data_IF_519815082542
#
_entry.id   IF_519815082542
#
_cell.length_a   1.000
_cell.length_b   1.000
_cell.length_c   1.000
_cell.angle_alpha   90.00
_cell.angle_beta   90.00
_cell.angle_gamma   90.00
#
_symmetry.space_group_name_H-M   'P 1'
#
loop_
_entity.id
_entity.type
_entity.pdbx_description
1 polymer ?
#
# COMPACT_ATOMS: atom_id res chain seq x y z
N UNK A 1 15.31 -11.86 20.56
CA UNK A 1 13.55 -12.14 19.83
C UNK A 1 13.88 -10.71 19.20
N UNK A 2 14.12 -11.28 17.47
CA UNK A 2 13.33 -10.57 16.67
C UNK A 2 12.18 -10.14 16.67
N UNK A 3 12.03 -9.03 16.42
CA UNK A 3 10.38 -9.03 16.48
C UNK A 3 9.77 -9.16 14.89
N UNK A 4 8.54 -8.99 15.10
CA UNK A 4 7.86 -9.42 13.48
C UNK A 4 7.76 -8.33 12.66
N UNK A 5 8.07 -8.02 11.70
CA UNK A 5 8.44 -7.22 10.92
C UNK A 5 6.94 -6.91 10.12
N UNK A 6 6.23 -5.95 9.97
CA UNK A 6 5.03 -5.56 9.87
C UNK A 6 5.36 -4.50 8.21
N UNK A 7 5.22 -5.54 6.99
CA UNK A 7 4.88 -4.79 6.23
C UNK A 7 4.15 -4.30 5.00
N UNK A 8 3.83 -3.17 5.12
CA UNK A 8 2.67 -2.57 4.13
C UNK A 8 2.94 -2.59 2.45
N UNK A 9 2.24 -3.15 2.16
CA UNK A 9 2.29 -3.25 0.45
C UNK A 9 1.08 -2.70 -0.86
N UNK A 10 1.98 -1.97 -1.39
CA UNK A 10 1.21 -1.24 -2.34
C UNK A 10 1.25 -1.32 -3.64
N UNK A 11 0.08 -1.26 -4.56
CA UNK A 11 -0.10 -1.85 -5.75
C UNK A 11 -0.52 -0.76 -6.46
N UNK A 12 0.90 -0.32 -7.55
CA UNK A 12 0.28 0.71 -7.98
C UNK A 12 -0.49 1.18 -9.53
N UNK A 13 -1.42 -0.18 -9.41
CA UNK A 13 -2.41 -0.80 -10.37
C UNK A 13 -3.56 -1.10 -9.79
N UNK A 14 -4.79 -0.31 -10.21
CA UNK A 14 -6.10 -1.00 -9.73
C UNK A 14 -7.21 -1.23 -10.21
N UNK A 15 -6.53 -2.12 -11.51
CA UNK A 15 -6.98 -3.05 -12.43
C UNK A 15 -7.47 -4.63 -11.59
N UNK A 16 -8.80 -4.86 -11.56
CA UNK A 16 -9.00 -5.53 -10.84
C UNK A 16 -8.18 -7.56 -11.06
N UNK A 17 -7.88 -7.33 -12.73
CA UNK A 17 -6.55 -8.39 -12.87
C UNK A 17 -5.55 -8.16 -12.70
N UNK A 18 -4.73 -6.90 -12.01
CA UNK A 18 -3.51 -6.37 -12.14
C UNK A 18 -2.35 -7.74 -11.65
N UNK A 19 -1.28 -7.08 -12.09
CA UNK A 19 -0.40 -8.59 -12.39
C UNK A 19 0.74 -8.00 -10.96
N UNK A 20 0.70 -6.91 -11.00
CA UNK A 20 1.10 -6.28 -9.39
C UNK A 20 0.66 -6.24 -8.61
N UNK A 21 -0.97 -6.69 -8.02
CA UNK A 21 -1.55 -6.87 -7.68
C UNK A 21 -1.55 -8.11 -7.05
N UNK A 22 -1.29 -9.23 -7.93
CA UNK A 22 -0.96 -10.64 -8.00
C UNK A 22 0.67 -10.87 -7.44
N UNK A 23 1.66 -10.24 -7.46
CA UNK A 23 2.81 -9.98 -6.83
C UNK A 23 2.93 -9.93 -5.38
N UNK A 24 2.14 -9.32 -5.22
CA UNK A 24 1.58 -8.40 -3.71
C UNK A 24 1.06 -9.97 -3.13
N UNK A 25 -0.15 -10.48 -4.14
CA UNK A 25 -0.89 -12.00 -3.12
C UNK A 25 0.49 -12.83 -2.88
N UNK A 26 1.38 -13.18 -3.76
CA UNK A 26 1.87 -14.21 -4.02
C UNK A 26 3.49 -13.77 -2.68
N UNK A 27 3.56 -12.61 -2.15
CA UNK A 27 4.28 -11.85 -1.06
C UNK A 27 3.42 -12.19 0.09
N UNK A 28 2.16 -12.28 0.25
CA UNK A 28 1.47 -12.36 1.44
C UNK A 28 1.64 -14.02 1.49
N UNK A 29 1.38 -14.91 0.48
CA UNK A 29 1.47 -16.47 0.81
C UNK A 29 2.46 -16.60 1.41
N UNK A 30 4.15 -16.49 1.10
CA UNK A 30 5.46 -16.46 1.45
C UNK A 30 5.69 -15.94 2.71
N UNK A 31 5.07 -14.89 2.75
CA UNK A 31 5.66 -14.62 4.17
C UNK A 31 4.83 -15.43 5.44
N UNK A 32 3.47 -16.33 4.74
CA UNK A 32 3.08 -17.11 5.80
C UNK A 32 3.72 -18.30 6.02
N UNK A 33 4.29 -18.62 5.28
CA UNK A 33 4.71 -20.37 4.32
C UNK A 33 6.38 -20.48 4.38
N UNK A 34 7.20 -19.12 3.96
CA UNK A 34 8.24 -19.30 3.79
C UNK A 34 9.26 -18.76 4.72
N UNK A 35 8.63 -17.26 5.07
CA UNK A 35 9.69 -16.03 5.33
C UNK A 35 9.05 -16.04 6.94
N UNK A 36 9.88 -16.46 8.16
CA UNK A 36 9.17 -16.42 9.30
C UNK A 36 9.69 -14.69 9.96
N UNK A 37 8.94 -14.19 10.73
CA UNK A 37 9.26 -13.02 10.89
C UNK A 37 8.58 -11.70 10.32
N UNK A 38 8.24 -12.04 9.19
CA UNK A 38 7.39 -11.07 8.44
C UNK A 38 6.20 -11.21 8.40
N UNK A 39 5.23 -10.09 8.21
CA UNK A 39 3.95 -10.01 8.11
C UNK A 39 3.60 -8.86 6.92
N UNK A 40 2.80 -9.45 5.65
CA UNK A 40 2.51 -8.95 4.92
C UNK A 40 1.20 -8.38 4.81
N UNK A 41 1.11 -6.96 4.82
CA UNK A 41 -0.38 -6.29 4.36
C UNK A 41 -0.80 -5.67 2.90
N UNK A 42 -1.84 -6.22 2.53
CA UNK A 42 -2.23 -5.78 0.97
C UNK A 42 -2.98 -4.02 1.78
N UNK A 43 -2.83 -2.87 1.20
CA UNK A 43 -3.29 -1.96 1.37
C UNK A 43 -4.08 -1.50 -0.15
N UNK A 44 -5.58 -1.40 0.06
CA UNK A 44 -6.26 -1.29 -0.83
C UNK A 44 -6.17 0.46 -1.28
N UNK A 45 -5.83 0.71 -2.42
CA UNK A 45 -5.42 2.53 -2.25
C UNK A 45 -6.42 3.31 -3.49
N UNK A 46 -7.74 2.30 -3.35
CA UNK A 46 -8.71 2.70 -4.38
C UNK A 46 -9.41 3.52 -4.48
N UNK A 47 -9.71 3.82 -2.72
CA UNK A 47 -10.59 5.26 -2.40
C UNK A 47 -9.58 6.55 -1.99
N UNK A 48 -8.62 6.22 -2.19
CA UNK A 48 -7.99 7.80 -1.77
C UNK A 48 -7.92 8.42 -2.61
N UNK A 49 -8.65 9.82 -2.32
CA UNK A 49 -9.22 11.06 -3.13
C UNK A 49 -7.01 11.22 -3.88
N UNK A 50 -7.44 12.29 -5.01
CA UNK A 50 -6.50 12.98 -5.37
C UNK A 50 -6.14 14.03 -4.38
N UNK A 51 -4.73 14.11 -4.32
CA UNK A 51 -4.09 15.24 -3.16
C UNK A 51 -5.00 16.61 -3.01
N UNK A 52 -5.26 16.78 -2.60
CA UNK A 52 -6.21 18.28 -2.04
C UNK A 52 -5.89 18.79 -0.75
N UNK A 53 -5.21 19.84 -0.85
CA UNK A 53 -4.58 20.44 0.25
C UNK A 53 -5.35 21.43 0.96
N UNK A 54 -6.51 21.95 0.56
CA UNK A 54 -7.68 22.22 1.08
C UNK A 54 -8.98 21.36 2.14
N UNK A 55 -8.69 20.56 2.13
CA UNK A 55 -9.43 19.41 2.50
C UNK A 55 -8.09 18.97 3.93
N UNK A 56 -7.29 19.77 4.26
CA UNK A 56 -6.06 19.37 5.34
C UNK A 56 -6.33 20.64 6.07
N UNK A 57 -7.26 20.52 7.21
CA UNK A 57 -7.61 21.42 7.92
C UNK A 57 -7.12 20.95 9.99
N UNK A 58 -6.53 22.24 9.98
CA UNK A 58 -5.26 21.46 11.94
C UNK A 58 -4.79 20.65 11.77
N UNK A 59 -4.35 19.87 10.53
CA UNK A 59 -3.65 18.68 10.81
C UNK A 59 -4.80 17.06 10.80
N UNK A 60 -6.22 17.94 10.39
CA UNK A 60 -7.18 16.48 10.10
C UNK A 60 -7.02 16.35 8.43
N UNK A 61 -7.44 15.00 8.26
CA UNK A 61 -7.40 14.49 6.47
C UNK A 61 -8.43 14.17 6.62
N UNK A 62 -8.87 13.81 5.43
CA UNK A 62 -10.16 12.95 5.07
C UNK A 62 -10.17 11.36 5.48
N UNK A 63 -11.22 10.66 6.06
CA UNK A 63 -11.01 9.84 6.24
C UNK A 63 -10.62 8.30 6.02
N UNK A 64 -10.74 8.32 4.50
CA UNK A 64 -9.76 7.11 4.10
C UNK A 64 -8.25 8.15 3.72
N UNK A 65 -8.00 8.54 3.82
CA UNK A 65 -6.48 9.17 3.93
C UNK A 65 -6.22 9.11 5.36
N UNK A 66 -6.40 9.23 6.58
CA UNK A 66 -6.19 9.10 7.69
C UNK A 66 -6.29 7.50 7.97
N UNK A 67 -7.16 6.71 7.60
CA UNK A 67 -6.99 5.08 7.86
C UNK A 67 -5.70 4.76 7.15
N UNK A 68 -5.56 5.42 5.63
CA UNK A 68 -3.87 4.86 5.60
C UNK A 68 -3.40 5.28 6.19
N UNK A 69 -3.08 6.21 6.35
CA UNK A 69 -1.51 7.19 7.20
C UNK A 69 -1.58 6.32 8.35
N UNK A 70 -2.78 5.85 9.38
CA UNK A 70 -2.81 4.83 10.16
C UNK A 70 -1.68 3.63 9.83
N UNK A 71 -2.14 2.90 8.87
CA UNK A 71 -1.93 1.90 8.32
C UNK A 71 -0.12 1.85 8.09
N UNK A 72 0.10 2.92 7.30
CA UNK A 72 1.68 3.75 7.28
C UNK A 72 2.63 3.40 8.38
N UNK A 73 1.86 4.63 9.32
CA UNK A 73 2.25 4.52 10.77
C UNK A 73 2.62 3.67 11.33
N UNK A 74 1.90 2.47 11.58
CA UNK A 74 2.15 1.21 11.98
C UNK A 74 3.06 0.44 11.42
N UNK A 75 3.76 0.20 10.01
CA UNK A 75 4.50 -0.41 9.45
C UNK A 75 5.95 -0.27 9.81
N UNK A 76 6.58 -1.26 9.29
CA UNK A 76 8.16 -1.50 9.52
C UNK A 76 9.07 -0.98 8.36
N UNK A 77 7.88 -1.63 7.70
CA UNK A 77 8.81 -1.46 6.50
C UNK A 77 7.43 -1.10 5.02
N UNK A 78 7.44 -1.06 3.80
CA UNK A 78 7.02 -1.07 2.59
C UNK A 78 7.79 -1.53 1.43
N UNK A 79 6.23 -2.60 1.09
CA UNK A 79 6.46 -3.04 -0.94
C UNK A 79 5.91 -2.47 -1.57
N UNK A 80 6.63 -1.96 -2.94
CA UNK A 80 5.91 -0.81 -3.73
C UNK A 80 6.08 -2.13 -5.02
N UNK A 81 4.64 -2.56 -5.55
CA UNK A 81 4.52 -3.19 -6.73
C UNK A 81 4.03 -2.42 -7.62
N UNK A 82 4.75 -1.58 -8.19
CA UNK A 82 4.00 -0.80 -9.41
C UNK A 82 5.00 -1.08 -10.58
N UNK A 83 3.21 -1.09 -11.78
CA UNK A 83 3.56 -1.25 -13.48
C UNK A 83 4.72 -0.03 -13.81
N UNK A 84 5.14 -0.06 -14.91
CA UNK A 84 5.64 1.32 -15.59
C UNK A 84 4.72 1.76 -16.43
N UNK A 85 4.14 3.20 -16.63
CA UNK A 85 3.48 4.08 -17.00
C UNK A 85 3.76 4.97 -17.88
N UNK A 86 4.00 5.06 -19.38
CA UNK A 86 4.90 6.03 -19.49
C UNK A 86 6.30 6.34 -19.47
N UNK A 87 7.28 5.54 -19.12
CA UNK A 87 8.45 5.45 -18.85
C UNK A 87 8.58 6.27 -17.47
N UNK A 88 7.56 6.32 -16.45
CA UNK A 88 7.51 6.81 -15.28
C UNK A 88 6.72 6.18 -14.56
N UNK A 89 6.40 6.46 -12.81
CA UNK A 89 6.05 5.70 -12.37
C UNK A 89 4.10 6.03 -12.48
N UNK A 90 3.33 5.30 -12.38
CA UNK A 90 1.86 5.16 -11.80
C UNK A 90 1.24 6.46 -11.12
N UNK A 91 0.30 7.10 -11.91
CA UNK A 91 -0.32 7.95 -11.23
C UNK A 91 -1.79 7.80 -11.15
N UNK A 92 -2.47 8.19 -9.83
CA UNK A 92 -4.16 7.88 -9.87
C UNK A 92 -4.93 7.97 -10.95
N UNK A 93 -5.42 7.24 -11.20
CA UNK A 93 -6.25 7.76 -12.54
C UNK A 93 -7.52 7.46 -11.92
N UNK A 94 -8.56 8.81 -11.08
CA UNK A 94 -9.91 9.13 -10.70
C UNK A 94 -10.23 9.50 -11.93
#
# INVERSE_FOLDING_TARGET
MSGLIKVVALSGSLRKASYNTGLIRSAIELSKSVVEGVEVEYVDISNLPLLNTDLEKEGTYPAEVEAFRQKILGADSFLFASPEYNYSVSGNKQ
#
